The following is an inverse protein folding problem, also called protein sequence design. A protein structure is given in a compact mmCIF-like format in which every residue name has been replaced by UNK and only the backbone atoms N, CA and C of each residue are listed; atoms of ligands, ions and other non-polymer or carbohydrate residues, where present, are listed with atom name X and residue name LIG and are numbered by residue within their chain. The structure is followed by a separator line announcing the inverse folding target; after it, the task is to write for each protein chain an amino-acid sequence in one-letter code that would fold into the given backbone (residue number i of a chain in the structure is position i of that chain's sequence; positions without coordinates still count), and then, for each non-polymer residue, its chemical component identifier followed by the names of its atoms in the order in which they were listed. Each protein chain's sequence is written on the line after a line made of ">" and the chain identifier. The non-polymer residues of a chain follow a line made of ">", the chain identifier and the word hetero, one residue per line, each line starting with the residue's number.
data_IF_513160263737
#
_entry.id   IF_513160263737
#
_cell.length_a   1.000
_cell.length_b   1.000
_cell.length_c   1.000
_cell.angle_alpha   90.00
_cell.angle_beta   90.00
_cell.angle_gamma   90.00
#
_symmetry.space_group_name_H-M   'P 1'
#
loop_
_entity.id
_entity.type
_entity.pdbx_description
1 polymer ?
#
# COMPACT_ATOMS: atom_id res chain seq x y z
N UNK A 1 -11.01 -15.35 -0.12
CA UNK A 1 -9.50 -15.40 0.42
C UNK A 1 -9.38 -13.81 0.05
N UNK A 2 -8.98 -13.08 1.68
CA UNK A 2 -8.32 -12.09 1.58
C UNK A 2 -7.28 -11.55 2.20
N UNK A 3 -6.53 -11.35 0.95
CA UNK A 3 -5.12 -11.02 1.23
C UNK A 3 -4.97 -9.63 2.34
N UNK A 4 -4.43 -10.21 3.63
CA UNK A 4 -3.81 -8.89 4.39
C UNK A 4 -2.46 -8.05 3.96
N UNK A 5 -2.91 -6.44 3.20
CA UNK A 5 -1.48 -6.47 2.82
C UNK A 5 -0.73 -5.58 4.38
N UNK A 6 -1.36 -5.50 5.58
CA UNK A 6 -1.11 -5.15 6.96
C UNK A 6 -0.42 -6.41 7.44
N UNK A 7 -0.82 -7.78 7.46
CA UNK A 7 -0.25 -9.25 7.98
C UNK A 7 1.05 -8.77 7.46
N UNK A 8 1.48 -8.07 6.43
CA UNK A 8 3.02 -8.15 6.24
C UNK A 8 3.42 -6.80 7.03
N UNK A 9 3.17 -6.32 7.98
CA UNK A 9 3.34 -4.76 8.75
C UNK A 9 5.36 -4.80 8.92
N UNK A 10 5.64 -6.09 8.78
CA UNK A 10 6.91 -6.16 8.42
C UNK A 10 7.90 -5.17 7.32
N UNK A 11 6.88 -4.88 6.22
CA UNK A 11 7.53 -4.58 4.74
C UNK A 11 7.32 -3.23 4.77
N UNK A 12 5.80 -3.03 5.33
CA UNK A 12 5.60 -1.42 5.58
C UNK A 12 7.35 -0.29 5.66
N UNK A 13 8.37 -1.05 6.40
CA UNK A 13 9.33 -0.40 6.73
C UNK A 13 10.33 -1.21 5.56
N UNK A 14 10.08 -1.52 4.84
CA UNK A 14 11.04 -2.18 3.47
C UNK A 14 11.57 -0.63 2.64
N UNK A 15 13.20 -0.38 2.68
CA UNK A 15 13.14 0.74 2.28
C UNK A 15 12.95 0.94 0.67
N UNK A 16 12.70 0.07 -0.13
CA UNK A 16 12.08 0.30 -1.79
C UNK A 16 10.40 0.59 -1.60
N UNK A 17 9.67 0.12 -0.64
CA UNK A 17 7.91 0.57 0.12
C UNK A 17 8.20 2.59 0.25
N UNK A 18 9.26 2.83 1.31
CA UNK A 18 9.67 3.85 1.96
C UNK A 18 10.03 4.84 0.77
N UNK A 19 10.91 4.18 -0.14
CA UNK A 19 11.09 5.25 -1.81
C UNK A 19 10.03 5.34 -2.28
N UNK A 20 9.03 4.78 -2.93
CA UNK A 20 8.09 4.64 -3.62
C UNK A 20 7.11 4.98 -3.04
N UNK A 21 7.05 5.67 -1.38
CA UNK A 21 6.08 6.45 -1.24
C UNK A 21 6.34 7.64 -0.74
N UNK A 22 8.03 7.82 -0.81
CA UNK A 22 8.36 9.09 -0.75
C UNK A 22 7.91 9.88 -2.57
N UNK A 23 8.50 9.05 -3.59
CA UNK A 23 7.99 9.86 -4.73
C UNK A 23 6.40 9.67 -5.13
N UNK A 24 6.07 9.30 -4.65
CA UNK A 24 4.71 9.40 -4.56
C UNK A 24 3.88 10.42 -3.55
N UNK A 25 4.66 10.79 -2.79
CA UNK A 25 4.27 11.86 -1.31
C UNK A 25 2.97 11.30 -0.74
N UNK A 26 3.15 9.92 -0.40
CA UNK A 26 2.15 9.17 -0.12
C UNK A 26 2.61 8.31 1.06
N UNK A 27 1.74 7.73 2.08
CA UNK A 27 2.11 6.31 3.51
C UNK A 27 2.73 5.22 2.81
N UNK A 28 4.00 4.48 3.41
CA UNK A 28 3.56 3.29 2.91
C UNK A 28 2.97 2.48 3.36
N UNK A 29 1.71 2.73 3.85
CA UNK A 29 0.91 1.99 4.06
C UNK A 29 -0.37 2.08 3.00
N UNK A 30 -0.07 2.92 2.57
CA UNK A 30 -1.32 3.51 1.71
C UNK A 30 -1.26 2.88 0.18
N UNK A 31 0.46 2.66 -0.14
CA UNK A 31 1.30 2.01 -1.25
C UNK A 31 1.20 0.61 -0.98
N UNK A 32 1.31 0.26 0.09
CA UNK A 32 0.72 -1.44 0.06
C UNK A 32 -0.79 -1.78 -0.43
N UNK A 33 -1.67 -0.71 0.28
CA UNK A 33 -3.02 -0.49 -0.03
C UNK A 33 -3.34 -0.85 -1.87
N UNK A 34 -2.75 0.36 -1.81
CA UNK A 34 -2.82 0.92 -3.53
C UNK A 34 -2.38 -0.98 -4.51
N UNK A 35 -1.07 -1.01 -4.21
CA UNK A 35 -0.17 -2.69 -4.67
C UNK A 35 -1.19 -2.95 -4.87
N UNK A 36 -1.78 -3.69 -3.31
CA UNK A 36 -2.73 -4.67 -3.59
C UNK A 36 -3.99 -4.63 -4.39
N UNK A 37 -4.69 -3.35 -4.15
CA UNK A 37 -5.89 -3.40 -5.17
C UNK A 37 -5.42 -3.26 -6.66
N UNK A 38 -4.18 -2.40 -7.07
CA UNK A 38 -4.04 -2.90 -8.63
C UNK A 38 -3.73 -4.36 -8.66
N UNK A 39 -3.17 -5.03 -8.14
CA UNK A 39 -2.93 -6.58 -8.39
C UNK A 39 -4.60 -7.47 -8.65
N UNK A 40 -5.32 -6.67 -8.05
CA UNK A 40 -6.31 -6.81 -7.92
C UNK A 40 -6.83 -8.37 -7.11
N UNK A 41 -6.21 -7.94 -5.65
CA UNK A 41 -6.84 -8.46 -4.32
C UNK A 41 -7.27 -7.43 -3.41
N UNK A 42 -8.45 -8.64 -3.18
CA UNK A 42 -9.21 -7.88 -2.30
C UNK A 42 -8.61 -7.52 -0.93
N UNK A 43 -8.75 -6.08 -0.57
CA UNK A 43 -7.80 -5.84 0.86
C UNK A 43 -9.21 -4.95 1.70
N UNK A 44 -8.30 -5.71 2.91
CA UNK A 44 -9.73 -5.15 3.76
C UNK A 44 -8.52 -4.52 5.24
N UNK A 45 -8.29 -3.49 4.84
CA UNK A 45 -7.07 -2.88 5.70
C UNK A 45 -7.79 -2.62 7.44
N UNK A 46 -7.57 -3.50 8.10
CA UNK A 46 -8.43 -3.60 9.66
C UNK A 46 -7.42 -2.11 10.14
N UNK A 47 -8.12 -1.80 10.94
CA UNK A 47 -7.05 -0.82 11.58
C UNK A 47 -9.06 0.16 12.71
N UNK A 48 -8.19 0.38 13.70
CA UNK A 48 -8.89 1.39 14.94
C UNK A 48 -8.31 2.48 15.31
N UNK A 49 -8.04 3.55 14.42
CA UNK A 49 -7.36 4.16 14.44
C UNK A 49 -8.10 5.39 13.28
N UNK A 50 -8.87 6.09 13.44
CA UNK A 50 -9.54 6.89 12.70
C UNK A 50 -9.06 7.65 11.45
N UNK A 51 -7.85 8.82 11.96
CA UNK A 51 -6.89 9.08 11.48
C UNK A 51 -6.30 8.07 9.79
N UNK A 52 -6.40 6.91 10.15
CA UNK A 52 -5.34 5.76 9.61
C UNK A 52 -6.85 5.21 8.58
N UNK A 53 -8.03 5.44 8.98
CA UNK A 53 -9.07 4.65 8.30
C UNK A 53 -9.29 5.80 7.09
N UNK A 54 -9.48 6.72 7.18
CA UNK A 54 -9.37 8.28 6.38
C UNK A 54 -7.82 8.12 5.18
N UNK A 55 -6.94 7.93 5.99
CA UNK A 55 -5.57 7.65 5.04
C UNK A 55 -5.77 6.08 4.49
N UNK A 56 -5.86 5.22 4.85
CA UNK A 56 -6.50 4.28 4.17
C UNK A 56 -7.35 4.14 3.28
N UNK A 57 -8.40 4.63 2.72
CA UNK A 57 -9.18 5.16 2.20
C UNK A 57 -8.35 5.84 0.98
N UNK A 58 -7.95 6.89 1.41
CA UNK A 58 -7.21 8.24 0.36
C UNK A 58 -6.08 6.99 -0.47
N UNK A 59 -6.67 6.20 -0.71
CA UNK A 59 -5.83 5.10 -2.06
C UNK A 59 -6.70 4.98 -3.19
N UNK A 60 -7.75 5.29 -3.79
CA UNK A 60 -8.89 4.63 -4.55
C UNK A 60 -8.29 6.29 -5.81
N UNK A 61 -7.75 7.66 -5.35
CA UNK A 61 -7.83 9.04 -6.09
C UNK A 61 -6.30 8.90 -6.92
N UNK A 62 -5.46 7.75 -6.58
CA UNK A 62 -4.21 8.02 -7.37
C UNK A 62 -3.68 6.31 -7.76
N UNK A 63 -3.13 6.32 -8.38
CA UNK A 63 -1.68 4.67 -9.12
C UNK A 63 -0.74 5.05 -9.04
N UNK A 64 -0.30 3.56 -8.62
CA UNK A 64 1.65 3.20 -8.17
C UNK A 64 1.38 3.36 -10.25
N UNK A 65 2.39 4.12 -10.79
CA UNK A 65 3.05 3.60 -11.89
C UNK A 65 3.60 2.14 -12.36
N UNK A 66 3.50 1.70 -13.89
CA UNK A 66 3.84 0.10 -13.84
C UNK A 66 5.17 0.06 -13.56
N UNK A 67 6.33 0.57 -13.36
CA UNK A 67 7.63 0.83 -13.43
C UNK A 67 7.81 0.68 -11.50
N UNK A 68 7.05 1.15 -10.72
CA UNK A 68 7.34 1.00 -9.62
C UNK A 68 6.47 -0.21 -8.60
N UNK A 69 5.50 -0.67 -9.76
CA UNK A 69 4.49 -1.67 -9.37
C UNK A 69 5.66 -2.92 -9.55
N UNK A 70 6.07 -3.27 -11.11
CA UNK A 70 7.17 -3.91 -10.48
C UNK A 70 8.18 -4.36 -10.05
N UNK A 71 8.85 -2.96 -9.62
CA UNK A 71 9.95 -3.27 -8.20
C UNK A 71 9.02 -3.84 -7.12
N UNK A 72 7.91 -3.65 -6.50
CA UNK A 72 6.80 -4.12 -5.80
C UNK A 72 6.98 -5.44 -5.72
N UNK A 73 6.75 -6.00 -6.89
CA UNK A 73 6.54 -7.28 -7.09
C UNK A 73 7.64 -8.11 -6.75
N UNK A 74 8.81 -7.66 -7.17
CA UNK A 74 10.25 -8.11 -6.70
C UNK A 74 10.21 -8.61 -5.63
N UNK A 75 9.69 -7.75 -4.07
CA UNK A 75 10.17 -8.15 -2.63
C UNK A 75 9.22 -9.16 -2.27
#
# INVERSE_FOLDING_TARGET
>A
MGYSPLAKAKRIGDETVVEIAKKLTKNPAQVLIRWSVQHGFITIPKTSQEARLISNVDVFDWSIPDSDMKILVMI
#
